data_IF_940431690410
#
_entry.id   IF_940431690410
#
_cell.length_a   1.000
_cell.length_b   1.000
_cell.length_c   1.000
_cell.angle_alpha   90.00
_cell.angle_beta   90.00
_cell.angle_gamma   90.00
#
_symmetry.space_group_name_H-M   'P 1'
#
loop_
_entity.id
_entity.type
_entity.pdbx_description
1 polymer ?
#
# COMPACT_ATOMS: atom_id res chain seq x y z
N UNK A 1 -17.59 -2.39 4.27
CA UNK A 1 -16.16 -3.28 3.80
C UNK A 1 -14.75 -2.40 2.83
N UNK A 2 -15.75 -1.80 1.63
CA UNK A 2 -15.02 -0.60 0.54
C UNK A 2 -14.06 0.94 1.60
N UNK A 3 -15.22 1.64 2.06
CA UNK A 3 -14.60 2.87 2.90
C UNK A 3 -14.03 1.87 3.88
N UNK A 4 -13.98 0.95 4.74
CA UNK A 4 -13.44 0.47 5.59
C UNK A 4 -11.92 0.20 5.20
N UNK A 5 -11.69 -0.47 4.14
CA UNK A 5 -10.65 -1.08 3.67
C UNK A 5 -9.77 0.04 3.24
N UNK A 6 -10.35 1.15 2.60
CA UNK A 6 -9.52 2.54 1.93
C UNK A 6 -9.03 3.43 3.27
N UNK A 7 -9.63 2.84 4.25
CA UNK A 7 -8.81 3.43 5.63
C UNK A 7 -7.26 3.06 5.31
N UNK A 8 -7.30 2.26 5.37
CA UNK A 8 -5.68 0.97 5.80
C UNK A 8 -4.64 1.43 4.76
N UNK A 9 -5.65 1.21 3.28
CA UNK A 9 -4.79 1.59 2.52
C UNK A 9 -3.68 2.90 2.42
N UNK A 10 -4.91 3.96 3.15
CA UNK A 10 -4.06 5.16 3.21
C UNK A 10 -3.29 5.25 4.10
N UNK A 11 -3.53 4.76 5.48
CA UNK A 11 -2.66 4.33 6.32
C UNK A 11 -1.05 3.84 5.49
N UNK A 12 -1.08 2.89 4.89
CA UNK A 12 0.18 1.84 4.17
C UNK A 12 0.70 3.29 3.11
N UNK A 13 -0.31 3.36 2.10
CA UNK A 13 0.55 4.80 1.49
C UNK A 13 0.80 5.79 2.26
N UNK A 14 0.42 6.13 3.61
CA UNK A 14 1.06 7.73 4.24
C UNK A 14 2.75 6.60 4.69
N UNK A 15 2.24 5.71 5.09
CA UNK A 15 3.76 5.02 5.29
C UNK A 15 4.99 5.10 4.22
N UNK A 16 4.29 4.38 3.06
CA UNK A 16 4.84 4.31 2.11
C UNK A 16 6.06 5.90 1.85
N UNK A 17 4.79 6.70 1.43
CA UNK A 17 4.99 7.97 1.28
C UNK A 17 6.45 8.46 2.21
N UNK A 18 6.23 8.72 3.68
CA UNK A 18 6.85 9.18 4.45
C UNK A 18 8.70 8.54 4.48
N UNK A 19 8.42 7.03 4.53
CA UNK A 19 9.88 6.41 3.93
C UNK A 19 10.85 7.21 2.55
N UNK A 20 10.10 7.12 1.68
CA UNK A 20 10.18 7.54 0.43
C UNK A 20 10.85 8.80 0.33
N UNK A 21 10.22 9.70 0.89
CA UNK A 21 10.51 11.51 0.65
C UNK A 21 11.66 11.24 1.81
N UNK A 22 11.60 10.47 2.95
CA UNK A 22 12.47 10.21 3.82
C UNK A 22 14.23 10.54 3.26
N UNK A 23 14.00 8.74 2.79
CA UNK A 23 14.94 8.27 2.02
C UNK A 23 15.92 9.09 0.82
N UNK A 24 14.89 9.50 -0.11
CA UNK A 24 15.29 10.37 -1.24
C UNK A 24 15.97 11.75 -0.44
N UNK A 25 15.34 11.86 0.14
CA UNK A 25 16.14 13.76 0.46
C UNK A 25 17.34 12.67 1.44
N UNK A 26 17.57 12.23 2.23
CA UNK A 26 18.48 11.27 2.78
C UNK A 26 19.71 11.81 1.58
N UNK A 27 19.32 10.70 0.71
CA UNK A 27 20.29 10.58 -0.32
C UNK A 27 21.29 11.76 -0.99
N UNK A 28 19.98 12.53 -1.35
CA UNK A 28 20.33 14.06 -2.10
C UNK A 28 19.92 15.43 -0.71
N UNK A 29 20.89 15.73 0.39
CA UNK A 29 20.83 16.41 0.95
C UNK A 29 20.97 17.98 0.69
N UNK A 30 21.63 18.14 -0.05
CA UNK A 30 22.28 19.47 -0.59
C UNK A 30 21.60 20.01 -1.77
N UNK A 31 20.94 19.58 -2.14
CA UNK A 31 19.93 19.54 -3.21
C UNK A 31 18.23 19.35 -2.71
N UNK A 32 16.95 20.41 -2.31
CA UNK A 32 16.00 20.23 -2.20
C UNK A 32 14.67 20.07 -3.11
N UNK A 33 15.48 20.21 -4.66
CA UNK A 33 14.66 20.38 -5.79
C UNK A 33 15.66 18.52 -6.66
N UNK A 34 16.20 18.10 -5.92
CA UNK A 34 16.98 16.96 -6.53
C UNK A 34 15.61 15.71 -6.89
N UNK A 35 14.46 15.82 -6.85
CA UNK A 35 13.64 15.19 -7.69
C UNK A 35 13.47 15.68 -9.07
N UNK A 36 13.81 16.54 -9.57
CA UNK A 36 13.32 17.33 -10.69
C UNK A 36 14.37 16.90 -11.57
N UNK A 37 15.33 16.36 -11.47
CA UNK A 37 16.73 16.07 -12.08
C UNK A 37 16.26 14.66 -12.74
N UNK A 38 16.45 14.13 -13.48
CA UNK A 38 16.04 12.30 -14.38
C UNK A 38 17.01 11.56 -14.01
N UNK A 39 18.34 12.46 -13.46
CA UNK A 39 19.83 11.88 -13.83
C UNK A 39 20.05 11.32 -11.80
N UNK A 40 19.00 12.21 -11.29
CA UNK A 40 18.97 11.25 -9.82
C UNK A 40 17.99 10.57 -9.38
N UNK A 41 17.72 9.80 -10.60
CA UNK A 41 16.45 8.28 -10.33
C UNK A 41 17.14 7.40 -11.36
N UNK A 42 17.17 6.13 -11.55
CA UNK A 42 17.96 5.01 -12.13
C UNK A 42 17.30 4.94 -13.47
N UNK A 43 18.54 5.78 -13.76
CA UNK A 43 18.08 6.42 -15.78
C UNK A 43 18.86 5.79 -17.03
N UNK A 44 18.05 4.34 -16.34
CA UNK A 44 18.09 3.09 -17.13
C UNK A 44 17.40 3.22 -18.46
N UNK A 45 17.77 2.52 -19.74
CA UNK A 45 17.55 2.35 -21.03
C UNK A 45 15.62 2.37 -20.93
N UNK A 46 15.25 1.11 -19.83
CA UNK A 46 13.92 0.46 -19.91
C UNK A 46 13.18 1.39 -18.85
N UNK A 47 13.74 2.52 -17.92
CA UNK A 47 13.12 3.15 -17.06
C UNK A 47 12.80 4.07 -17.58
N UNK A 48 14.01 4.91 -18.45
CA UNK A 48 13.93 6.52 -18.99
C UNK A 48 12.82 6.95 -19.58
N UNK A 49 12.14 6.51 -20.18
CA UNK A 49 10.25 7.01 -20.62
C UNK A 49 9.71 7.38 -19.51
N UNK A 50 9.90 6.55 -18.62
CA UNK A 50 9.00 6.15 -17.01
C UNK A 50 9.40 7.04 -16.05
N UNK A 51 10.85 7.79 -16.08
CA UNK A 51 11.21 8.94 -15.61
C UNK A 51 11.43 10.21 -15.47
N UNK A 52 11.52 10.42 -17.28
CA UNK A 52 11.29 11.59 -17.69
C UNK A 52 9.55 11.72 -17.21
N UNK A 53 8.52 11.09 -17.68
CA UNK A 53 7.12 11.32 -17.40
C UNK A 53 7.23 11.78 -15.97
N UNK A 54 7.43 10.85 -15.10
CA UNK A 54 7.41 11.09 -13.99
C UNK A 54 8.01 12.47 -13.20
N UNK A 55 8.75 12.74 -14.16
CA UNK A 55 9.78 13.90 -13.82
C UNK A 55 8.83 15.66 -14.21
N UNK A 56 7.90 15.25 -14.96
CA UNK A 56 7.31 15.77 -16.26
C UNK A 56 5.72 16.01 -15.29
N UNK A 57 5.69 15.22 -14.93
CA UNK A 57 4.32 14.91 -13.43
C UNK A 57 4.26 16.09 -12.53
N UNK A 58 5.76 15.24 -11.88
CA UNK A 58 6.16 16.10 -10.12
C UNK A 58 6.34 17.64 -11.01
N UNK A 59 6.86 18.41 -11.73
CA UNK A 59 6.53 19.84 -11.87
C UNK A 59 5.17 19.99 -12.61
N UNK A 60 4.51 19.20 -13.01
CA UNK A 60 3.06 19.77 -13.59
C UNK A 60 2.25 19.94 -12.35
N UNK A 61 2.66 18.85 -11.24
CA UNK A 61 1.93 18.79 -10.03
C UNK A 61 2.26 19.92 -8.95
N UNK A 62 3.58 20.54 -9.06
CA UNK A 62 3.82 21.69 -8.51
C UNK A 62 3.15 23.10 -8.99
N UNK A 63 3.39 22.78 -10.42
CA UNK A 63 2.83 24.48 -10.76
C UNK A 63 1.23 24.71 -10.53
N UNK A 64 0.62 23.36 -10.66
CA UNK A 64 -0.95 22.97 -10.26
C UNK A 64 -0.89 23.78 -9.03
N UNK A 65 -0.33 22.69 -7.65
CA UNK A 65 -0.60 23.80 -6.71
C UNK A 65 0.19 24.86 -5.83
N UNK A 66 0.82 25.36 -6.81
CA UNK A 66 1.70 27.02 -6.42
C UNK A 66 0.85 27.85 -7.37
N UNK A 67 -0.50 27.18 -8.21
CA UNK A 67 -1.68 28.57 -8.23
C UNK A 67 -2.65 28.36 -7.89
N UNK A 68 -2.54 27.45 -6.10
CA UNK A 68 -3.77 27.43 -5.53
C UNK A 68 -3.16 28.12 -4.61
N UNK A 69 -4.01 29.61 -4.19
CA UNK A 69 -3.08 30.24 -3.35
C UNK A 69 -3.52 29.96 -1.37
N UNK A 70 -2.55 30.05 -0.60
CA UNK A 70 -3.08 29.04 0.89
C UNK A 70 -2.17 27.92 0.45
N UNK A 71 -2.02 27.50 -0.59
CA UNK A 71 -2.10 25.87 -0.66
C UNK A 71 -0.24 25.90 0.29
N UNK A 72 0.26 24.59 0.62
CA UNK A 72 1.71 24.76 1.04
C UNK A 72 2.84 24.91 0.11
N UNK A 73 2.47 24.50 -1.67
CA UNK A 73 3.56 24.60 -2.12
C UNK A 73 3.31 25.79 -2.78
N UNK A 74 2.31 26.65 -2.88
CA UNK A 74 2.58 28.06 -2.90
C UNK A 74 3.40 28.88 -2.48
N UNK A 75 2.53 28.40 -0.97
CA UNK A 75 3.90 29.21 0.42
C UNK A 75 4.89 28.86 -0.07
N UNK A 76 5.84 27.79 -0.08
CA UNK A 76 6.99 27.29 -0.64
C UNK A 76 7.58 28.49 -1.61
N UNK A 77 6.61 28.34 -2.95
CA UNK A 77 7.08 29.10 -4.30
C UNK A 77 7.41 30.29 -3.80
N UNK A 78 6.40 31.11 -3.22
CA UNK A 78 6.60 32.54 -3.50
C UNK A 78 7.74 32.86 -2.09
N UNK A 79 8.01 32.12 -0.90
CA UNK A 79 8.78 32.54 -0.11
C UNK A 79 9.98 32.03 0.12
N UNK A 80 10.27 30.94 -0.99
CA UNK A 80 11.46 30.15 -0.87
C UNK A 80 12.33 29.85 -2.07
N UNK A 81 13.14 29.58 -2.33
CA UNK A 81 13.57 29.44 -3.76
C UNK A 81 13.92 27.74 -3.64
N UNK A 82 13.44 26.79 -3.33
CA UNK A 82 13.49 25.61 -3.34
C UNK A 82 12.22 24.91 -2.78
N UNK A 83 11.51 23.72 -3.13
CA UNK A 83 10.16 22.86 -2.98
C UNK A 83 10.55 21.54 -1.75
N UNK A 84 10.90 21.34 -0.85
CA UNK A 84 11.24 20.08 0.14
C UNK A 84 10.48 18.98 -0.84
N UNK A 85 11.07 18.00 -1.48
CA UNK A 85 10.15 16.47 -1.30
C UNK A 85 9.28 16.10 0.19
N UNK A 86 9.42 16.18 1.26
CA UNK A 86 8.61 16.32 1.64
C UNK A 86 7.38 17.52 1.50
N UNK A 87 6.88 18.32 1.11
CA UNK A 87 6.53 19.18 0.94
C UNK A 87 5.62 18.88 -0.05
N UNK A 88 5.98 18.11 -1.13
CA UNK A 88 5.98 17.78 -2.60
C UNK A 88 4.94 16.14 -2.20
N UNK A 89 5.50 15.40 -1.49
CA UNK A 89 5.05 13.85 -1.61
C UNK A 89 3.41 13.95 -1.13
N UNK A 90 3.16 14.86 -0.26
CA UNK A 90 1.24 14.55 0.33
C UNK A 90 0.78 15.08 -0.62
N UNK A 91 0.85 16.18 -1.89
CA UNK A 91 0.13 16.12 -3.29
C UNK A 91 0.26 15.23 -4.37
N UNK A 92 1.39 14.25 -4.23
CA UNK A 92 1.53 13.04 -5.57
C UNK A 92 -0.08 12.34 -4.76
N UNK A 93 -0.99 11.51 -5.93
CA UNK A 93 -1.25 10.22 -5.81
C UNK A 93 -0.72 9.26 -5.68
N UNK A 94 -1.34 8.04 -5.59
CA UNK A 94 -0.31 6.62 -4.67
C UNK A 94 0.10 6.39 -6.03
N UNK A 95 -0.27 6.39 -7.46
CA UNK A 95 -0.13 5.75 -8.37
C UNK A 95 1.29 6.46 -9.06
N UNK A 96 1.58 8.01 -8.62
CA UNK A 96 2.74 8.71 -8.87
C UNK A 96 3.76 8.28 -8.24
N UNK A 97 3.47 8.20 -6.65
CA UNK A 97 4.30 7.45 -5.25
C UNK A 97 4.82 6.62 -5.92
N UNK A 98 3.96 5.42 -6.52
CA UNK A 98 4.38 4.09 -6.56
C UNK A 98 5.57 3.91 -7.95
N UNK A 99 5.39 4.73 -8.61
CA UNK A 99 6.46 5.07 -10.00
C UNK A 99 7.53 5.99 -9.24
N UNK A 100 7.31 6.76 -8.35
CA UNK A 100 8.32 7.28 -8.28
C UNK A 100 9.79 6.20 -7.33
N UNK A 101 8.79 5.53 -6.40
CA UNK A 101 9.56 4.44 -5.72
C UNK A 101 10.30 3.56 -6.76
N UNK A 102 9.33 3.12 -7.76
CA UNK A 102 9.57 2.28 -8.70
C UNK A 102 11.19 3.09 -9.49
N UNK A 103 10.90 4.36 -9.85
CA UNK A 103 11.98 4.90 -10.53
C UNK A 103 13.75 5.17 -9.61
N UNK A 104 12.80 4.97 -8.24
CA UNK A 104 14.58 5.68 -7.38
C UNK A 104 15.47 4.42 -7.74
N UNK A 105 16.60 5.63 -7.38
CA UNK A 105 18.03 4.54 -7.59
C UNK A 105 17.73 3.17 -6.31
N UNK A 106 18.45 1.98 -6.64
CA UNK A 106 18.26 0.73 -6.08
C UNK A 106 18.61 0.96 -4.65
N UNK A 107 19.82 1.37 -4.47
CA UNK A 107 20.22 1.89 -2.84
C UNK A 107 18.76 2.52 -2.26
N UNK A 108 18.29 3.22 -2.59
CA UNK A 108 17.10 4.20 -1.71
C UNK A 108 16.26 3.04 -1.68
N UNK A 109 15.36 2.23 -2.91
CA UNK A 109 14.78 1.47 -2.79
C UNK A 109 14.85 -0.06 -1.77
N UNK A 110 16.18 -0.22 -1.37
CA UNK A 110 17.10 -1.19 -0.66
C UNK A 110 17.06 -0.69 0.68
N UNK A 111 17.23 0.69 0.73
CA UNK A 111 17.10 1.23 2.11
C UNK A 111 15.34 1.04 2.97
N UNK A 112 14.79 1.65 2.10
CA UNK A 112 13.27 1.41 2.45
C UNK A 112 12.75 0.00 2.65
N UNK A 113 13.30 -0.77 1.82
CA UNK A 113 12.49 -2.27 2.01
C UNK A 113 13.07 -2.67 3.22
N UNK A 114 14.25 -2.38 3.60
CA UNK A 114 14.78 -3.15 4.80
C UNK A 114 14.29 -2.38 5.77
N UNK A 115 14.20 -1.73 5.86
CA UNK A 115 13.84 -0.39 7.18
C UNK A 115 12.11 -0.69 7.95
N UNK A 116 11.19 -0.84 6.09
CA UNK A 116 9.79 -1.60 6.42
C UNK A 116 9.85 -2.58 6.94
N UNK A 117 11.17 -4.11 6.45
CA UNK A 117 11.16 -5.12 6.89
C UNK A 117 11.68 -5.36 8.64
N UNK A 118 12.21 -3.78 8.70
CA UNK A 118 13.21 -4.31 10.49
C UNK A 118 11.75 -3.21 11.36
N UNK A 119 11.10 -2.36 10.15
CA UNK A 119 9.64 -2.38 11.58
C UNK A 119 8.44 -3.51 11.74
N UNK A 120 8.40 -4.34 10.70
CA UNK A 120 7.58 -5.01 10.39
C UNK A 120 7.45 -6.13 11.51
N UNK A 121 9.02 -6.87 11.56
CA UNK A 121 9.26 -8.00 12.45
C UNK A 121 9.49 -7.63 13.66
N UNK A 122 9.66 -6.30 14.23
CA UNK A 122 9.80 -5.89 15.15
C UNK A 122 8.62 -5.75 16.15
N UNK A 123 7.46 -5.33 15.35
CA UNK A 123 6.22 -4.95 15.87
C UNK A 123 5.82 -6.79 15.78
N UNK A 124 6.14 -7.63 14.72
CA UNK A 124 5.41 -9.25 14.83
C UNK A 124 7.01 -9.98 14.71
N UNK A 125 7.12 -10.54 15.74
CA UNK A 125 8.53 -11.60 16.43
C UNK A 125 8.35 -12.90 15.71
N UNK A 126 6.79 -12.96 15.27
CA UNK A 126 6.55 -14.79 14.83
C UNK A 126 7.26 -14.98 13.45
N UNK A 127 7.45 -14.07 12.29
CA UNK A 127 7.98 -13.48 11.42
C UNK A 127 9.30 -14.12 11.21
N UNK A 128 9.74 -14.73 10.22
CA UNK A 128 11.28 -14.85 9.73
C UNK A 128 11.84 -13.93 9.39
N UNK A 129 13.07 -13.60 10.46
CA UNK A 129 13.56 -12.50 10.40
C UNK A 129 14.65 -12.52 9.34
N UNK A 130 14.92 -13.66 8.59
CA UNK A 130 16.09 -14.00 7.80
C UNK A 130 15.30 -13.34 6.14
N UNK A 131 14.08 -13.13 6.26
CA UNK A 131 13.21 -13.15 5.12
C UNK A 131 14.03 -11.93 4.63
N UNK A 132 14.31 -12.36 2.87
CA UNK A 132 15.16 -11.13 2.21
C UNK A 132 14.04 -10.34 1.56
N UNK A 133 13.86 -9.41 1.60
CA UNK A 133 12.91 -8.30 1.25
C UNK A 133 13.41 -7.16 0.45
N UNK A 134 13.42 -7.32 -0.92
CA UNK A 134 14.49 -6.60 -2.10
C UNK A 134 13.45 -5.22 -2.68
N UNK A 135 14.29 -4.16 -2.60
CA UNK A 135 13.35 -3.25 -3.31
C UNK A 135 12.30 -3.62 -4.75
N UNK A 136 12.59 -4.82 -5.50
CA UNK A 136 11.70 -5.04 -6.37
C UNK A 136 10.37 -5.47 -5.75
N UNK A 137 10.51 -6.50 -4.91
CA UNK A 137 9.54 -6.84 -4.07
C UNK A 137 8.84 -5.86 -3.60
N UNK A 138 9.19 -5.18 -2.69
CA UNK A 138 8.32 -4.02 -2.27
C UNK A 138 7.52 -3.31 -3.57
N UNK A 139 8.42 -3.13 -4.33
CA UNK A 139 8.03 -2.47 -5.70
C UNK A 139 6.48 -3.15 -6.23
N UNK A 140 6.52 -4.04 -6.01
CA UNK A 140 5.30 -4.93 -6.78
C UNK A 140 4.66 -4.80 -5.65
N UNK A 141 4.57 -5.01 -4.62
CA UNK A 141 3.70 -4.87 -3.35
C UNK A 141 2.92 -3.51 -3.48
N UNK A 142 3.66 -2.50 -3.76
CA UNK A 142 2.98 -1.17 -4.00
C UNK A 142 2.11 -0.81 -5.38
N UNK A 143 2.67 -1.83 -6.63
CA UNK A 143 1.48 -1.56 -7.20
C UNK A 143 0.36 -2.57 -7.14
N UNK A 144 0.88 -3.65 -6.22
CA UNK A 144 -0.38 -4.19 -5.89
C UNK A 144 -1.36 -3.68 -5.61
N UNK A 145 -0.86 -2.83 -3.58
CA UNK A 145 -1.61 -1.96 -3.17
C UNK A 145 -2.51 -1.16 -4.08
N UNK A 146 -2.16 -0.39 -4.87
CA UNK A 146 -2.27 0.52 -5.34
C UNK A 146 -3.49 0.11 -6.53
N UNK A 147 -3.01 -0.96 -7.24
CA UNK A 147 -4.34 -1.44 -8.12
C UNK A 147 -5.66 -1.40 -7.05
N UNK A 148 -5.72 -1.88 -6.05
CA UNK A 148 -6.96 -1.95 -5.30
C UNK A 148 -7.63 -0.62 -4.72
N UNK A 149 -6.79 0.35 -4.21
CA UNK A 149 -7.09 1.88 -3.94
C UNK A 149 -7.38 2.48 -5.27
N UNK A 150 -6.86 2.01 -6.36
CA UNK A 150 -8.00 2.63 -7.75
C UNK A 150 -9.40 2.43 -7.64
N UNK A 151 -9.32 0.46 -7.69
CA UNK A 151 -10.89 0.31 -7.56
C UNK A 151 -11.57 0.86 -6.53
N UNK A 152 -10.97 0.96 -5.47
CA UNK A 152 -11.35 1.87 -4.36
C UNK A 152 -12.09 2.86 -4.11
N UNK A 153 -11.34 3.86 -4.96
CA UNK A 153 -11.58 5.33 -5.52
C UNK A 153 -12.63 5.10 -6.87
N UNK A 154 -12.52 4.39 -7.52
CA UNK A 154 -13.65 4.81 -8.79
C UNK A 154 -14.94 4.10 -8.85
N UNK A 155 -15.11 3.43 -7.46
CA UNK A 155 -16.38 2.93 -7.64
C UNK A 155 -16.58 1.58 -8.43
N UNK A 156 -15.57 0.72 -8.80
CA UNK A 156 -15.61 -0.23 -9.51
C UNK A 156 -15.90 -1.84 -8.67
N UNK A 157 -15.73 -2.81 -8.64
CA UNK A 157 -16.29 -4.11 -8.27
C UNK A 157 -14.90 -4.33 -7.36
N UNK A 158 -14.93 -3.94 -6.21
CA UNK A 158 -14.00 -4.88 -5.40
C UNK A 158 -13.93 -6.32 -5.21
N UNK A 159 -14.77 -7.00 -4.90
CA UNK A 159 -14.72 -8.71 -4.24
C UNK A 159 -14.16 -9.31 -4.96
N UNK A 160 -13.98 -9.31 -6.78
CA UNK A 160 -13.74 -9.76 -7.77
C UNK A 160 -12.75 -8.91 -8.63
N UNK A 161 -11.74 -8.49 -8.26
CA UNK A 161 -10.42 -7.17 -8.81
C UNK A 161 -9.49 -8.84 -8.71
N UNK A 162 -8.87 -8.93 -9.96
CA UNK A 162 -7.07 -9.82 -9.95
C UNK A 162 -6.21 -8.56 -10.40
N UNK A 163 -5.29 -8.10 -9.53
CA UNK A 163 -4.01 -7.98 -9.79
C UNK A 163 -3.60 -8.56 -11.12
N UNK A 164 -3.29 -8.02 -12.36
CA UNK A 164 -2.27 -8.82 -13.14
C UNK A 164 -1.26 -8.49 -13.71
N UNK A 165 -0.52 -7.64 -13.19
CA UNK A 165 0.83 -7.11 -13.77
C UNK A 165 2.24 -7.22 -12.48
N UNK A 166 3.12 -8.22 -12.84
CA UNK A 166 4.53 -8.23 -11.80
C UNK A 166 3.87 -9.73 -11.20
N UNK A 167 4.93 -10.44 -10.84
CA UNK A 167 4.86 -12.07 -9.80
C UNK A 167 5.43 -11.33 -8.94
N UNK A 168 4.47 -11.57 -7.74
CA UNK A 168 4.97 -11.71 -6.42
C UNK A 168 5.33 -13.25 -6.20
N UNK A 169 6.22 -13.86 -6.07
CA UNK A 169 6.64 -15.13 -5.85
C UNK A 169 6.47 -15.46 -4.48
N UNK A 170 7.13 -14.38 -3.25
CA UNK A 170 7.55 -14.15 -2.35
C UNK A 170 7.40 -13.19 -1.00
N UNK A 171 6.08 -13.49 -0.41
CA UNK A 171 6.03 -12.56 0.50
C UNK A 171 6.26 -12.96 2.06
N UNK A 172 6.72 -11.95 3.08
CA UNK A 172 6.84 -12.63 4.27
C UNK A 172 5.68 -13.31 4.84
N UNK A 173 4.47 -12.71 4.83
CA UNK A 173 2.93 -13.11 5.27
C UNK A 173 2.89 -14.39 4.67
N UNK A 174 2.85 -14.55 3.36
CA UNK A 174 2.35 -15.51 2.35
C UNK A 174 3.51 -16.78 3.08
N UNK A 175 4.71 -16.52 2.96
CA UNK A 175 5.39 -17.61 3.08
C UNK A 175 5.19 -18.13 4.92
N UNK A 176 5.14 -17.44 5.29
CA UNK A 176 4.93 -18.00 6.54
C UNK A 176 3.54 -18.58 7.21
N UNK A 177 2.42 -18.69 6.46
CA UNK A 177 1.05 -19.08 6.44
C UNK A 177 1.26 -20.59 4.93
N UNK A 178 1.89 -20.65 4.02
CA UNK A 178 2.41 -21.52 3.35
C UNK A 178 1.33 -21.61 2.46
N UNK A 179 1.38 -19.99 1.68
CA UNK A 179 0.10 -19.13 1.07
C UNK A 179 0.73 -19.32 -0.84
N UNK A 180 0.13 -19.26 -1.61
CA UNK A 180 0.28 -18.86 -2.67
C UNK A 180 -0.16 -16.96 -2.66
N UNK A 181 0.44 -16.69 -3.55
CA UNK A 181 -0.30 -14.97 -3.55
C UNK A 181 -1.39 -15.32 -4.77
N UNK A 182 -2.95 -14.97 -4.54
CA UNK A 182 -4.00 -15.19 -5.81
C UNK A 182 -4.34 -13.77 -6.18
N UNK A 183 -3.69 -12.77 -5.68
CA UNK A 183 -3.86 -10.87 -6.19
C UNK A 183 -5.36 -10.40 -6.16
N UNK A 184 -5.96 -11.73 -5.00
CA UNK A 184 -7.43 -11.05 -4.65
C UNK A 184 -7.19 -10.16 -3.10
N UNK A 185 -8.46 -9.92 -2.77
CA UNK A 185 -8.42 -8.93 -1.45
C UNK A 185 -8.24 -9.57 -0.06
N UNK A 186 -7.72 -11.06 0.12
CA UNK A 186 -7.56 -11.70 0.68
C UNK A 186 -5.85 -11.48 1.17
N UNK A 187 -5.13 -11.46 -0.08
CA UNK A 187 -3.81 -11.30 -0.17
C UNK A 187 -3.38 -9.90 0.04
N UNK A 188 -4.43 -8.92 -0.23
CA UNK A 188 -4.55 -7.22 0.31
C UNK A 188 -4.29 -7.12 1.62
N UNK A 189 -5.52 -8.34 2.22
CA UNK A 189 -5.47 -7.86 3.88
C UNK A 189 -4.20 -8.32 4.30
N UNK A 190 -3.66 -9.57 3.63
CA UNK A 190 -2.44 -9.52 4.65
C UNK A 190 -1.37 -8.76 4.57
N UNK A 191 -1.27 -8.42 3.25
CA UNK A 191 -0.19 -7.36 2.48
C UNK A 191 -0.34 -6.24 3.41
N UNK A 192 -1.28 -5.69 4.27
CA UNK A 192 -1.52 -4.57 4.78
C UNK A 192 -1.13 -4.85 6.38
N UNK A 193 -0.89 -5.68 6.68
CA UNK A 193 -0.35 -6.21 7.96
C UNK A 193 0.71 -6.10 7.71
N UNK A 194 1.64 -5.62 6.93
CA UNK A 194 3.42 -5.42 6.55
C UNK A 194 3.51 -3.74 6.77
N UNK A 195 2.07 -3.03 6.61
CA UNK A 195 2.34 -1.08 6.25
C UNK A 195 1.86 -0.92 7.39
N UNK A 196 1.00 -1.59 8.66
CA UNK A 196 0.26 -0.86 9.27
C UNK A 196 0.54 -1.52 10.73
N UNK A 197 0.42 -0.46 12.27
CA UNK A 197 0.86 -1.32 13.06
C UNK A 197 -0.62 -2.35 13.64
N UNK A 198 0.24 -3.11 14.45
CA UNK A 198 -0.75 -4.44 15.30
C UNK A 198 -2.19 -3.90 15.39
N UNK A 199 -2.13 -2.79 16.31
CA UNK A 199 -3.59 -2.51 16.68
C UNK A 199 -4.07 -1.65 15.52
N UNK A 200 -3.62 -1.01 14.64
CA UNK A 200 -4.39 -0.99 13.39
C UNK A 200 -4.80 -1.85 12.73
N UNK A 201 -4.30 -3.50 12.60
CA UNK A 201 -4.43 -4.61 11.78
C UNK A 201 -5.14 -4.97 12.68
N UNK A 202 -5.05 -5.17 13.98
CA UNK A 202 -6.25 -5.46 14.80
C UNK A 202 -7.88 -4.86 14.58
N UNK A 203 -7.93 -3.72 14.26
CA UNK A 203 -9.21 -3.06 14.12
C UNK A 203 -9.81 -3.47 13.18
N UNK A 204 -8.71 -3.50 11.66
CA UNK A 204 -8.86 -4.12 10.38
C UNK A 204 -9.89 -5.09 10.81
N UNK A 205 -9.21 -6.08 11.00
CA UNK A 205 -9.81 -7.30 11.39
C UNK A 205 -10.79 -7.42 12.02
N UNK A 206 -11.59 -6.46 12.82
CA UNK A 206 -12.43 -6.62 13.48
C UNK A 206 -13.39 -5.84 12.63
N UNK A 207 -13.34 -4.73 11.53
CA UNK A 207 -14.20 -4.33 11.00
C UNK A 207 -14.73 -5.33 9.65
N UNK A 208 -13.53 -6.30 8.98
CA UNK A 208 -13.54 -7.38 8.16
C UNK A 208 -14.87 -8.21 9.06
N UNK A 209 -14.73 -8.48 10.42
CA UNK A 209 -15.51 -9.73 11.16
C UNK A 209 -17.12 -9.16 10.90
N UNK A 210 -16.66 -7.85 11.29
CA UNK A 210 -18.10 -7.34 11.13
C UNK A 210 -19.02 -7.77 10.24
N UNK A 211 -18.14 -7.26 8.74
CA UNK A 211 -18.73 -7.46 7.21
C UNK A 211 -18.96 -8.44 7.12
N UNK A 212 -18.59 -9.65 7.25
CA UNK A 212 -18.35 -10.81 7.02
C UNK A 212 -19.68 -11.74 7.84
N UNK A 213 -20.01 -11.41 9.16
CA UNK A 213 -20.99 -11.73 9.93
C UNK A 213 -22.40 -11.32 9.15
N UNK A 214 -21.96 -9.90 8.50
CA UNK A 214 -23.40 -9.05 8.19
C UNK A 214 -23.62 -10.12 7.04
N UNK A 215 -22.70 -10.32 5.89
CA UNK A 215 -23.08 -10.75 4.81
C UNK A 215 -23.48 -12.65 5.06
N UNK A 216 -22.77 -13.04 5.80
CA UNK A 216 -23.44 -14.34 6.56
C UNK A 216 -24.72 -14.99 6.70
N UNK A 217 -24.80 -13.79 7.74
CA UNK A 217 -26.56 -13.48 8.19
C UNK A 217 -27.69 -13.55 7.17
N UNK A 218 -27.44 -12.76 6.04
CA UNK A 218 -27.95 -12.00 5.00
C UNK A 218 -28.07 -12.93 3.66
N UNK A 219 -26.98 -13.40 3.74
CA UNK A 219 -27.01 -14.80 2.22
C UNK A 219 -27.08 -16.11 2.65
N UNK A 220 -27.52 -17.13 1.59
CA UNK A 220 -27.35 -18.61 2.18
C UNK A 220 -25.46 -19.05 1.78
N UNK A 221 -25.97 -19.92 2.43
CA UNK A 221 -24.53 -20.65 3.00
C UNK A 221 -23.75 -20.33 2.12
N UNK A 222 -24.44 -21.69 0.44
CA UNK A 222 -23.20 -21.73 -0.60
C UNK A 222 -23.01 -20.15 -1.17
N UNK A 223 -24.10 -19.53 -1.13
CA UNK A 223 -23.73 -18.01 -1.98
C UNK A 223 -22.55 -17.19 -1.19
N UNK A 224 -22.76 -17.13 0.40
CA UNK A 224 -21.28 -16.96 1.46
C UNK A 224 -20.21 -17.80 1.01
N UNK A 225 -20.11 -18.88 0.59
CA UNK A 225 -18.81 -19.42 0.14
C UNK A 225 -18.56 -18.83 -0.95
N UNK A 226 -19.47 -19.07 -2.34
CA UNK A 226 -19.04 -18.43 -3.21
C UNK A 226 -18.43 -17.13 -3.33
N UNK A 227 -18.76 -16.46 -2.30
CA UNK A 227 -18.54 -14.82 -2.40
C UNK A 227 -17.10 -14.62 -1.69
N UNK A 228 -16.67 -15.25 -0.51
CA UNK A 228 -15.76 -15.98 -0.11
C UNK A 228 -14.10 -16.27 -1.33
N UNK A 229 -15.18 -17.21 -1.82
CA UNK A 229 -14.20 -17.91 -3.07
C UNK A 229 -13.65 -16.67 -4.06
N UNK A 230 -15.04 -15.62 -4.22
CA UNK A 230 -14.40 -14.98 -5.60
C UNK A 230 -13.37 -14.04 -5.10
N UNK A 231 -13.33 -13.92 -3.46
CA UNK A 231 -12.16 -12.62 -2.82
C UNK A 231 -10.92 -13.60 -2.63
N UNK A 232 -10.66 -14.78 -2.86
CA UNK A 232 -9.71 -15.36 -2.64
C UNK A 232 -9.39 -15.75 -1.40
N UNK A 233 -10.50 -16.26 -0.52
CA UNK A 233 -10.30 -16.52 0.58
C UNK A 233 -9.69 -17.85 0.98
N UNK A 234 -8.52 -18.45 1.65
CA UNK A 234 -8.59 -19.77 2.21
C UNK A 234 -9.12 -20.45 2.61
N UNK A 235 -9.16 -21.74 2.72
CA UNK A 235 -10.21 -22.67 3.24
C UNK A 235 -10.59 -22.42 5.24
N UNK A 236 -8.53 -22.07 5.47
CA UNK A 236 -8.36 -21.88 6.70
C UNK A 236 -8.21 -20.45 7.16
N UNK A 237 -8.79 -19.35 6.50
CA UNK A 237 -8.79 -18.08 6.11
C UNK A 237 -8.88 -17.59 7.73
N UNK A 238 -9.78 -18.40 8.65
CA UNK A 238 -10.18 -17.81 9.88
C UNK A 238 -9.30 -18.01 10.88
N UNK A 239 -8.15 -18.99 10.81
CA UNK A 239 -7.32 -19.42 11.62
C UNK A 239 -6.24 -18.17 10.99
N UNK A 240 -5.63 -17.92 10.11
CA UNK A 240 -4.82 -17.23 9.06
C UNK A 240 -5.40 -15.61 9.91
N UNK A 241 -6.40 -15.21 9.35
CA UNK A 241 -6.83 -13.86 10.51
C UNK A 241 -6.57 -13.69 11.78
N UNK A 242 -6.81 -14.77 12.78
CA UNK A 242 -7.09 -14.98 14.11
C UNK A 242 -8.29 -14.57 13.99
N UNK A 243 -9.16 -14.59 13.15
CA UNK A 243 -10.80 -13.85 13.49
C UNK A 243 -12.00 -14.15 13.88
N UNK A 244 -11.68 -15.67 14.31
CA UNK A 244 -12.78 -17.01 14.75
C UNK A 244 -13.93 -16.10 15.97
N UNK A 245 -13.05 -15.56 16.81
CA UNK A 245 -14.21 -15.13 18.26
C UNK A 245 -14.89 -13.96 17.76
N UNK A 246 -14.32 -12.84 16.84
CA UNK A 246 -14.91 -11.52 16.62
C UNK A 246 -15.66 -11.91 15.37
N UNK A 247 -15.56 -13.00 14.70
CA UNK A 247 -16.41 -13.36 13.68
C UNK A 247 -18.02 -14.07 14.32
N UNK A 248 -17.98 -15.23 15.37
CA UNK A 248 -18.32 -15.97 15.91
C UNK A 248 -19.22 -14.76 16.74
N UNK A 249 -18.91 -13.72 17.34
CA UNK A 249 -19.46 -12.29 18.18
C UNK A 249 -20.41 -11.69 17.31
N UNK A 250 -19.78 -11.68 16.03
CA UNK A 250 -20.63 -11.17 15.00
C UNK A 250 -21.81 -11.46 14.14
N UNK A 251 -21.88 -12.87 13.96
CA UNK A 251 -22.69 -14.01 13.17
C UNK A 251 -23.70 -13.95 14.45
N UNK A 252 -23.69 -13.92 16.09
CA UNK A 252 -24.50 -13.76 16.89
C UNK A 252 -25.64 -12.32 16.97
N UNK A 253 -24.53 -11.28 16.96
CA UNK A 253 -25.40 -10.04 16.89
C UNK A 253 -26.41 -9.69 15.87
N UNK A 254 -25.63 -10.26 14.51
CA UNK A 254 -26.77 -10.06 13.38
C UNK A 254 -28.00 -10.81 13.52
N UNK A 255 -27.90 -12.33 14.03
CA UNK A 255 -29.30 -13.25 14.06
C UNK A 255 -29.89 -12.11 15.10
N UNK A 256 -29.83 -11.61 15.99
CA UNK A 256 -30.86 -11.43 17.30
C UNK A 256 -30.98 -9.86 16.64
N UNK A 257 -30.74 -9.10 15.62
CA UNK A 257 -31.87 -7.81 15.16
C UNK A 257 -32.80 -8.69 13.54
#
# INVERSE_FOLDING_TARGET
>A
MRSNLLKYIFIAESNIKTKLAYYFCEKYKTDNNAYRNENNFNYIPELRRTIDKLVQKLKKTIKKQSNIQGSRINHYTTNYTTIPLWVLIPQLDFGTTAYFFKCSQKDIQSKIAKNMKFEFIKANSKFNNEYIFTGEALSDIIFFINSFRNICAHNERLYDHKFTTNNIDNFIVHEHYRLNFNYGLFDLILVLKFFISPLEYDALITLLANSLGFLHNNVEKNDFIKILNKMKFPRNWEEILEIEEKFQRMKEFYKNQ
#
